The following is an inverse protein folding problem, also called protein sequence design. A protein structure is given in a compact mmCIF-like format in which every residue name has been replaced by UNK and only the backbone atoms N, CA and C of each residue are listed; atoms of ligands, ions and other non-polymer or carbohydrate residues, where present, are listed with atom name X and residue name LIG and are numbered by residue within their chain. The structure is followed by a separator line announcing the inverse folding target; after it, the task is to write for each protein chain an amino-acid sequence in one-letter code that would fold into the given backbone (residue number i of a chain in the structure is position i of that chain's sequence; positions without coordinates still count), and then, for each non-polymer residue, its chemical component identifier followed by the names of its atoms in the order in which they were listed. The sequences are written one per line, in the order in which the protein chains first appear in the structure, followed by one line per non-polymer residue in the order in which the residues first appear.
data_IF_790455767460
#
_entry.id   IF_790455767460
#
_cell.length_a   1.000
_cell.length_b   1.000
_cell.length_c   1.000
_cell.angle_alpha   90.00
_cell.angle_beta   90.00
_cell.angle_gamma   90.00
#
_symmetry.space_group_name_H-M   'P 1'
#
loop_
_entity.id
_entity.type
_entity.pdbx_description
1 polymer ?
#
# COMPACT_ATOMS: atom_id res chain seq x y z
N UNK A 1 -7.18 -19.71 27.78
CA UNK A 1 -7.87 -18.70 27.14
C UNK A 1 -6.91 -17.17 27.29
N UNK A 2 -6.05 -17.22 28.02
CA UNK A 2 -5.28 -16.40 27.66
C UNK A 2 -4.35 -15.83 26.08
N UNK A 3 -4.30 -17.31 25.33
CA UNK A 3 -3.52 -17.23 24.56
C UNK A 3 -4.32 -16.91 23.22
N UNK A 4 -5.94 -16.57 23.42
CA UNK A 4 -6.16 -16.17 22.53
C UNK A 4 -6.47 -14.47 22.48
N UNK A 5 -6.30 -13.76 23.34
CA UNK A 5 -6.84 -12.28 23.69
C UNK A 5 -5.42 -11.84 23.41
N UNK A 6 -4.59 -12.09 23.03
CA UNK A 6 -3.40 -11.45 22.38
C UNK A 6 -3.31 -11.84 21.05
N UNK A 7 -3.50 -13.12 20.54
CA UNK A 7 -3.42 -13.19 19.15
C UNK A 7 -4.78 -12.24 18.00
N UNK A 8 -5.21 -12.37 18.81
CA UNK A 8 -6.77 -11.55 18.70
C UNK A 8 -6.60 -9.82 18.61
N UNK A 9 -5.59 -9.29 19.48
CA UNK A 9 -5.05 -8.04 19.76
C UNK A 9 -4.40 -7.47 18.36
N UNK A 10 -3.42 -8.82 18.83
CA UNK A 10 -2.16 -8.83 17.69
C UNK A 10 -2.68 -8.71 16.00
N UNK A 11 -3.82 -9.52 15.94
CA UNK A 11 -4.53 -9.22 14.45
C UNK A 11 -4.91 -8.05 13.87
N UNK A 12 -5.65 -7.33 14.87
CA UNK A 12 -6.03 -6.16 15.22
C UNK A 12 -5.31 -4.83 14.35
N UNK A 13 -3.99 -5.12 15.38
CA UNK A 13 -2.80 -3.89 15.61
C UNK A 13 -2.43 -4.12 14.23
N UNK A 14 -2.22 -5.28 13.64
CA UNK A 14 -1.59 -5.51 12.51
C UNK A 14 -2.72 -5.13 11.22
N UNK A 15 -3.84 -5.18 11.20
CA UNK A 15 -5.08 -4.60 10.52
C UNK A 15 -5.09 -3.39 10.39
N UNK A 16 -4.72 -2.35 11.61
CA UNK A 16 -4.87 -0.94 11.68
C UNK A 16 -3.92 -0.58 11.03
N UNK A 17 -2.33 -1.32 10.99
CA UNK A 17 -1.03 -1.05 9.99
C UNK A 17 -1.58 -0.80 8.74
N UNK A 18 -2.07 -2.33 8.03
CA UNK A 18 -2.68 -2.10 7.20
C UNK A 18 -3.45 -1.18 6.56
N UNK A 19 -4.43 -1.06 7.10
CA UNK A 19 -5.40 0.30 6.97
C UNK A 19 -4.78 1.34 6.99
N UNK A 20 -3.91 1.90 8.03
CA UNK A 20 -2.89 3.43 7.70
C UNK A 20 -2.38 3.31 6.41
N UNK A 21 -1.30 2.30 6.26
CA UNK A 21 -0.76 2.18 4.50
C UNK A 21 -1.68 1.94 3.66
N UNK A 22 -3.40 1.66 3.54
CA UNK A 22 -4.10 1.73 2.94
C UNK A 22 -4.79 3.27 2.71
N UNK A 23 -4.57 3.75 3.60
CA UNK A 23 -5.03 5.49 3.70
C UNK A 23 -4.24 6.38 3.13
N UNK A 24 -2.85 6.33 4.30
CA UNK A 24 -1.53 6.91 3.16
C UNK A 24 -1.97 6.84 1.89
N UNK A 25 -1.55 5.46 1.42
CA UNK A 25 -2.37 5.37 -0.60
C UNK A 25 -2.98 5.97 -0.59
N UNK A 26 -4.36 6.14 -0.34
CA UNK A 26 -5.73 6.68 -0.70
C UNK A 26 -5.19 8.36 -0.58
N UNK A 27 -4.57 9.24 0.26
CA UNK A 27 -4.50 10.82 0.16
C UNK A 27 -3.05 10.73 -0.92
N UNK A 28 -2.36 10.21 -1.00
CA UNK A 28 -1.38 10.32 -2.14
C UNK A 28 -2.01 10.16 -3.94
N UNK A 29 -3.14 8.80 -3.59
CA UNK A 29 -3.93 8.68 -4.62
C UNK A 29 -4.82 9.68 -5.34
N UNK A 30 -5.57 10.76 -3.80
CA UNK A 30 -6.60 11.79 -3.92
C UNK A 30 -5.56 12.92 -4.44
N UNK A 31 -4.65 13.04 -3.62
CA UNK A 31 -3.87 14.30 -4.13
C UNK A 31 -3.76 14.44 -5.53
N UNK A 32 -2.77 13.11 -5.99
CA UNK A 32 -2.87 12.66 -7.67
C UNK A 32 -3.82 13.13 -8.54
N UNK A 33 -4.86 12.95 -8.12
CA UNK A 33 -6.50 12.89 -8.89
C UNK A 33 -6.42 14.79 -9.17
N UNK A 34 -6.51 15.27 -7.88
CA UNK A 34 -6.92 16.63 -7.37
C UNK A 34 -5.79 17.34 -8.19
N UNK A 35 -4.34 16.77 -8.22
CA UNK A 35 -3.39 17.46 -9.41
C UNK A 35 -4.20 17.78 -11.00
N UNK A 36 -4.20 16.43 -10.96
CA UNK A 36 -5.03 15.92 -12.60
C UNK A 36 -6.27 17.47 -12.85
N UNK A 37 -7.02 16.95 -11.90
CA UNK A 37 -8.63 18.09 -12.35
C UNK A 37 -8.12 19.48 -11.86
N UNK A 38 -6.76 20.09 -12.45
CA UNK A 38 -6.93 21.22 -12.01
C UNK A 38 -7.14 22.09 -10.83
N UNK A 39 -6.88 21.13 -9.78
CA UNK A 39 -7.87 22.02 -8.38
C UNK A 39 -6.38 22.57 -7.48
N UNK A 40 -5.07 22.05 -8.01
CA UNK A 40 -3.87 22.91 -7.35
C UNK A 40 -3.36 23.62 -8.08
N UNK A 41 -4.05 24.98 -8.56
CA UNK A 41 -2.58 25.90 -8.77
C UNK A 41 -2.17 26.80 -8.20
N UNK A 42 -0.63 26.43 -7.78
CA UNK A 42 0.15 27.47 -7.80
C UNK A 42 1.39 27.05 -7.74
N UNK A 43 2.25 26.15 -7.30
CA UNK A 43 3.16 25.44 -7.11
C UNK A 43 3.91 24.96 -8.62
N UNK A 44 4.56 25.68 -9.39
CA UNK A 44 5.42 25.08 -10.25
C UNK A 44 6.38 23.96 -10.13
N UNK A 45 6.73 23.56 -8.96
CA UNK A 45 7.57 22.67 -8.71
C UNK A 45 6.54 21.10 -8.60
N UNK A 46 5.32 21.59 -8.19
CA UNK A 46 4.54 20.49 -8.17
C UNK A 46 4.07 19.75 -9.45
N UNK A 47 3.79 20.67 -10.61
CA UNK A 47 3.41 20.46 -11.92
C UNK A 47 4.25 19.75 -12.13
N UNK A 48 5.81 19.53 -12.29
CA UNK A 48 6.62 19.23 -13.32
C UNK A 48 6.39 17.29 -12.32
N UNK A 49 5.59 16.57 -11.35
CA UNK A 49 5.52 15.58 -11.00
C UNK A 49 4.09 15.22 -11.76
N UNK A 50 3.21 15.39 -12.40
CA UNK A 50 1.88 15.23 -13.09
C UNK A 50 1.91 15.55 -14.55
N UNK A 51 2.83 15.95 -15.27
CA UNK A 51 2.64 16.51 -16.36
C UNK A 51 2.36 15.47 -17.23
N UNK A 52 2.09 14.32 -17.52
CA UNK A 52 2.16 13.12 -18.01
C UNK A 52 0.72 11.93 -18.24
N UNK A 53 -0.40 12.32 -18.33
CA UNK A 53 -0.98 11.10 -18.74
C UNK A 53 -2.71 11.05 -18.51
N UNK A 54 -3.77 10.77 -19.08
CA UNK A 54 -5.12 10.42 -18.57
C UNK A 54 -5.98 10.11 -16.90
N UNK A 55 -6.46 10.23 -16.55
CA UNK A 55 -7.60 9.57 -15.30
C UNK A 55 -6.91 8.41 -15.08
N UNK A 56 -6.94 7.81 -16.41
CA UNK A 56 -6.64 6.14 -16.73
C UNK A 56 -5.36 5.84 -15.83
N UNK A 57 -4.47 6.69 -15.93
CA UNK A 57 -3.53 5.84 -15.56
C UNK A 57 -3.81 5.96 -13.76
N UNK A 58 -4.55 6.69 -12.78
CA UNK A 58 -4.98 6.57 -11.66
C UNK A 58 -5.93 5.66 -11.37
N UNK A 59 -6.58 4.65 -12.10
CA UNK A 59 -7.54 3.73 -11.89
C UNK A 59 -6.54 2.15 -11.21
N UNK A 60 -4.94 1.96 -11.93
CA UNK A 60 -4.22 1.06 -11.27
C UNK A 60 -3.78 1.01 -9.65
N UNK A 61 -3.29 2.69 -9.39
CA UNK A 61 -3.49 2.82 -8.17
C UNK A 61 -4.47 2.43 -7.21
N UNK A 62 -5.54 3.37 -7.43
CA UNK A 62 -6.99 3.13 -6.93
C UNK A 62 -7.33 1.24 -6.47
N UNK A 63 -6.74 0.43 -7.02
CA UNK A 63 -7.06 -0.95 -7.82
C UNK A 63 -5.85 -1.25 -6.08
N UNK A 64 -4.56 -0.72 -6.11
CA UNK A 64 -4.00 -1.50 -4.59
C UNK A 64 -4.52 -0.43 -3.74
N UNK A 65 -4.83 0.54 -3.54
CA UNK A 65 -5.46 1.22 -2.01
C UNK A 65 -6.87 0.84 -2.02
N UNK A 66 -7.65 0.13 -2.54
CA UNK A 66 -8.84 -0.72 -2.34
C UNK A 66 -7.95 -2.38 -1.78
N UNK A 67 -7.30 -2.74 -2.46
CA UNK A 67 -6.49 -3.89 -1.95
C UNK A 67 -5.91 -4.18 -0.93
N UNK A 68 -5.33 -2.96 -0.48
CA UNK A 68 -4.75 -3.01 1.26
C UNK A 68 -6.49 -2.70 2.25
N UNK A 69 -6.89 -2.10 1.87
CA UNK A 69 -8.38 -1.80 2.54
C UNK A 69 -9.23 -3.22 2.92
N UNK A 70 -9.04 -3.94 1.49
CA UNK A 70 -9.74 -5.12 1.59
C UNK A 70 -8.49 -6.04 2.61
N UNK A 71 -7.35 -6.37 2.67
CA UNK A 71 -6.44 -6.83 3.19
C UNK A 71 -6.86 -6.61 4.75
N UNK A 72 -6.83 -5.55 4.97
CA UNK A 72 -6.99 -5.29 6.82
C UNK A 72 -8.71 -5.83 6.60
N UNK A 73 -9.58 -5.95 5.77
CA UNK A 73 -10.88 -6.05 6.56
C UNK A 73 -10.81 -7.69 6.53
N UNK A 74 -10.13 -8.57 5.54
CA UNK A 74 -10.04 -9.81 5.38
C UNK A 74 -9.46 -10.06 6.95
N UNK A 75 -8.26 -9.52 6.90
CA UNK A 75 -7.88 -9.54 8.47
C UNK A 75 -8.04 -10.20 9.56
N UNK A 76 -9.02 -8.45 10.02
CA UNK A 76 -10.31 -8.26 10.52
C UNK A 76 -11.29 -9.14 11.07
N UNK A 77 -11.69 -9.95 9.73
CA UNK A 77 -12.69 -11.04 9.75
C UNK A 77 -12.61 -12.68 9.74
N UNK A 78 -10.93 -12.69 10.69
CA UNK A 78 -10.28 -13.81 10.61
C UNK A 78 -9.85 -14.83 9.20
N UNK A 79 -9.81 -13.92 8.59
CA UNK A 79 -9.31 -14.67 6.85
C UNK A 79 -7.90 -14.45 6.60
N UNK A 80 -6.93 -14.65 7.70
CA UNK A 80 -5.37 -14.21 7.21
C UNK A 80 -4.83 -14.63 5.91
N UNK A 81 -5.62 -15.91 5.62
CA UNK A 81 -4.74 -16.46 4.41
C UNK A 81 -5.15 -15.47 2.68
N UNK A 82 -6.93 -15.44 3.04
CA UNK A 82 -7.18 -14.30 1.72
C UNK A 82 -6.46 -12.99 2.22
N UNK A 83 -6.06 -12.39 3.31
CA UNK A 83 -5.51 -11.05 3.70
C UNK A 83 -4.43 -11.32 3.25
N UNK A 84 -3.19 -12.21 3.36
CA UNK A 84 -1.59 -12.34 2.31
C UNK A 84 -2.22 -12.34 1.31
N UNK A 85 -2.82 -12.73 0.25
CA UNK A 85 -2.90 -12.87 -1.02
C UNK A 85 -3.19 -11.51 -1.12
N UNK A 86 -4.67 -10.97 -1.05
CA UNK A 86 -4.84 -9.50 -1.15
C UNK A 86 -3.47 -8.93 -0.92
N UNK A 87 -2.81 -8.69 0.15
CA UNK A 87 -2.16 -7.64 0.35
C UNK A 87 -0.82 -7.40 -0.53
N UNK A 88 -0.68 -8.87 -0.92
CA UNK A 88 0.77 -9.50 -1.38
C UNK A 88 0.34 -8.67 -3.16
N UNK A 89 -1.11 -9.17 -3.76
CA UNK A 89 -1.76 -8.71 -4.66
C UNK A 89 -1.17 -7.41 -5.12
N UNK A 90 -1.71 -6.42 -3.97
CA UNK A 90 -2.11 -4.81 -3.70
C UNK A 90 -0.50 -4.13 -4.12
N UNK A 91 0.36 -5.04 -3.39
CA UNK A 91 1.72 -4.43 -3.19
C UNK A 91 2.75 -4.69 -4.50
N UNK A 92 2.48 -5.61 -5.24
CA UNK A 92 3.01 -6.07 -6.48
C UNK A 92 2.53 -4.74 -7.51
N UNK A 93 0.92 -4.66 -7.57
CA UNK A 93 0.74 -3.30 -8.47
C UNK A 93 0.97 -2.31 -8.02
N UNK A 94 1.20 -2.13 -7.01
CA UNK A 94 1.91 -0.69 -6.23
C UNK A 94 3.29 -0.32 -7.03
N UNK A 95 4.29 -1.42 -6.36
CA UNK A 95 5.49 -1.69 -6.82
C UNK A 95 5.93 -1.80 -8.48
N UNK A 96 4.58 -2.11 -9.31
CA UNK A 96 4.74 -2.16 -10.29
C UNK A 96 4.64 -0.88 -11.27
N UNK A 97 3.63 -0.01 -10.65
CA UNK A 97 3.07 1.29 -11.05
C UNK A 97 4.39 2.30 -10.89
N UNK A 98 5.10 2.01 -9.54
CA UNK A 98 6.34 2.54 -8.52
C UNK A 98 7.09 2.79 -9.81
N UNK A 99 7.34 1.61 -10.13
CA UNK A 99 8.54 1.31 -11.61
C UNK A 99 8.46 1.76 -12.46
N UNK A 100 7.04 1.70 -13.39
CA UNK A 100 6.83 2.36 -14.59
C UNK A 100 6.99 3.89 -14.40
N UNK A 101 6.64 4.65 -13.35
CA UNK A 101 6.59 5.82 -12.78
C UNK A 101 7.81 6.78 -12.93
N UNK A 102 8.64 6.14 -12.04
CA UNK A 102 10.14 6.40 -11.82
C UNK A 102 10.81 6.13 -12.53
N UNK A 103 10.69 5.29 -13.55
CA UNK A 103 11.35 4.51 -14.56
C UNK A 103 11.60 5.64 -16.05
N UNK A 104 10.17 5.70 -16.47
CA UNK A 104 9.74 6.32 -17.45
C UNK A 104 8.66 7.83 -17.55
N UNK A 105 8.08 8.00 -16.63
CA UNK A 105 7.16 8.92 -16.54
C UNK A 105 8.06 10.31 -15.83
N UNK A 106 8.95 10.50 -15.13
CA UNK A 106 9.79 10.91 -14.11
C UNK A 106 10.99 10.62 -13.15
N UNK A 107 11.72 10.24 -14.44
CA UNK A 107 13.01 9.59 -13.92
C UNK A 107 13.64 10.61 -13.07
N UNK A 108 13.63 11.78 -13.36
CA UNK A 108 14.04 13.27 -12.27
C UNK A 108 13.69 12.65 -10.57
N UNK A 109 12.52 12.24 -10.71
CA UNK A 109 11.99 12.68 -9.24
C UNK A 109 12.49 11.17 -8.57
N UNK A 110 12.68 9.99 -9.35
CA UNK A 110 14.20 8.86 -8.71
C UNK A 110 14.98 9.03 -7.92
N UNK A 111 15.60 10.19 -8.95
CA UNK A 111 16.78 11.05 -8.07
C UNK A 111 16.87 12.14 -6.85
N UNK A 112 15.20 12.50 -6.05
CA UNK A 112 15.27 13.05 -5.28
C UNK A 112 15.33 11.98 -3.67
N UNK A 113 15.96 12.96 -2.87
CA UNK A 113 16.54 11.98 -1.58
C UNK A 113 15.13 11.79 -0.91
N UNK A 114 14.56 12.60 -0.91
CA UNK A 114 12.80 12.18 -0.20
C UNK A 114 12.26 11.42 -0.84
N UNK A 115 12.12 11.09 -2.38
CA UNK A 115 11.40 10.19 -2.84
C UNK A 115 12.08 8.97 -2.96
N UNK A 116 13.01 8.54 -2.53
CA UNK A 116 13.83 7.60 -2.50
C UNK A 116 14.11 6.94 -1.50
N UNK A 117 13.74 7.94 -0.21
CA UNK A 117 13.76 7.46 1.34
C UNK A 117 12.35 7.10 1.26
N UNK A 118 11.31 7.33 0.95
CA UNK A 118 9.89 7.35 1.25
C UNK A 118 9.55 6.27 0.65
N UNK A 119 10.31 5.63 -0.19
CA UNK A 119 9.42 4.36 -1.42
C UNK A 119 10.48 3.59 -0.54
N UNK A 120 11.46 3.40 0.39
CA UNK A 120 12.27 2.91 1.13
C UNK A 120 11.64 2.24 2.29
N UNK A 121 10.91 3.42 2.71
CA UNK A 121 10.66 3.39 4.15
C UNK A 121 9.02 2.07 3.58
N UNK A 122 8.42 3.00 2.91
CA UNK A 122 7.04 2.18 2.18
C UNK A 122 7.23 0.69 2.20
N UNK A 123 8.18 0.79 1.63
CA UNK A 123 8.61 -0.81 1.13
C UNK A 123 8.93 -1.71 1.93
N UNK A 124 9.88 -1.10 2.82
CA UNK A 124 10.38 -2.16 3.75
C UNK A 124 9.29 -2.58 5.11
N UNK A 125 7.99 -1.47 5.21
CA UNK A 125 7.02 -1.67 5.80
C UNK A 125 5.89 -3.06 5.11
N UNK A 126 5.56 -2.76 3.78
CA UNK A 126 5.27 -3.75 3.29
C UNK A 126 5.94 -5.31 3.35
N UNK A 127 6.91 -4.77 2.96
CA UNK A 127 7.68 -6.83 3.31
C UNK A 127 7.65 -7.04 4.98
N UNK A 128 7.62 -6.31 5.32
CA UNK A 128 7.34 -6.53 7.27
C UNK A 128 5.82 -7.40 7.45
N UNK A 129 5.26 -6.33 6.48
CA UNK A 129 3.46 -6.85 6.72
C UNK A 129 3.24 -8.21 6.13
N UNK A 130 4.11 -8.25 5.06
CA UNK A 130 3.61 -9.54 3.85
C UNK A 130 4.52 -11.02 5.20
N UNK A 131 5.81 -10.39 5.75
CA UNK A 131 6.12 -11.36 6.73
C UNK A 131 5.52 -12.15 7.45
N UNK A 132 4.90 -11.02 8.49
CA UNK A 132 4.16 -11.02 9.31
C UNK A 132 2.83 -11.81 9.40
N UNK A 133 2.44 -11.78 8.00
CA UNK A 133 0.57 -12.28 7.74
C UNK A 133 1.37 -13.59 6.97
N UNK A 134 2.39 -14.04 6.95
CA UNK A 134 2.74 -14.96 6.46
C UNK A 134 3.46 -15.96 7.88
N UNK A 135 3.42 -15.81 8.56
CA UNK A 135 4.02 -16.01 9.81
C UNK A 135 2.87 -16.67 10.50
N UNK A 136 1.58 -15.79 10.44
CA UNK A 136 0.56 -16.24 11.11
C UNK A 136 -0.79 -17.06 10.49
N UNK A 137 0.35 -17.25 9.08
CA UNK A 137 -0.55 -17.93 8.06
C UNK A 137 -0.62 -19.43 8.41
N UNK A 138 1.14 -19.76 8.56
CA UNK A 138 1.97 -20.92 9.12
C UNK A 138 1.83 -21.51 10.65
N UNK A 139 1.89 -20.62 11.04
CA UNK A 139 1.38 -21.27 12.25
C UNK A 139 -0.39 -21.75 12.75
N UNK A 140 -1.23 -20.98 12.19
CA UNK A 140 -2.44 -21.58 11.95
C UNK A 140 -2.52 -22.66 11.42
N UNK A 141 -1.81 -22.85 10.60
CA UNK A 141 -1.56 -24.58 9.65
C UNK A 141 -0.75 -25.40 10.24
N UNK A 142 0.06 -24.87 10.95
CA UNK A 142 0.77 -25.84 12.76
C UNK A 142 -0.26 -26.37 13.60
N UNK A 143 -0.87 -25.39 13.84
CA UNK A 143 -1.89 -25.55 15.01
C UNK A 143 -3.60 -26.28 14.81
N UNK A 144 -3.33 -26.74 13.48
CA UNK A 144 -4.61 -27.78 13.05
C UNK A 144 -3.49 -29.07 12.27
N UNK A 145 -2.68 -29.21 12.59
CA UNK A 145 -1.71 -30.39 12.18
C UNK A 145 -1.64 -31.23 13.28
#
# INVERSE_FOLDING_TARGET
MLQSIGGAAFARLLGAVILIRALYALGVWGFGVAVFAGWVVTDPVMTVFFASGPPLMLLPWLGYVLGYGAAAALLWLGRPGAALGCYASAFIVDTAIWIAYTSIRLPDVSNTVWTGFADLVTNMVDLIVLAVLALLLVRRLQARS
#
